data_IF_125721165879
#
_entry.id   IF_125721165879
#
_cell.length_a   1.000
_cell.length_b   1.000
_cell.length_c   1.000
_cell.angle_alpha   90.00
_cell.angle_beta   90.00
_cell.angle_gamma   90.00
#
_symmetry.space_group_name_H-M   'P 1'
#
loop_
_entity.id
_entity.type
_entity.pdbx_description
1 polymer ?
#
# COMPACT_ATOMS: atom_id res chain seq x y z
N UNK A 1 16.60 7.01 -90.14
CA UNK A 1 15.80 6.74 -89.27
C UNK A 1 15.93 5.85 -87.97
N UNK A 2 16.41 6.57 -86.89
CA UNK A 2 16.76 6.10 -85.33
C UNK A 2 16.11 6.02 -84.47
N UNK A 3 15.27 5.09 -83.74
CA UNK A 3 14.52 5.17 -82.62
C UNK A 3 15.34 5.21 -81.44
N UNK A 4 14.90 6.12 -81.00
CA UNK A 4 15.49 6.94 -79.55
C UNK A 4 14.35 5.97 -78.27
N UNK A 5 15.02 5.00 -77.60
CA UNK A 5 14.47 4.51 -76.26
C UNK A 5 14.61 5.27 -75.08
N UNK A 6 13.52 5.90 -74.73
CA UNK A 6 13.53 6.61 -73.18
C UNK A 6 13.32 5.36 -72.21
N UNK A 7 14.23 4.89 -71.45
CA UNK A 7 14.25 4.46 -70.22
C UNK A 7 13.96 5.37 -68.78
N UNK A 8 12.68 4.58 -68.27
CA UNK A 8 12.12 5.37 -67.51
C UNK A 8 12.57 4.67 -65.59
N UNK A 9 13.62 5.42 -65.55
CA UNK A 9 14.00 4.86 -63.91
C UNK A 9 13.01 5.37 -62.85
N UNK A 10 12.92 4.45 -62.26
CA UNK A 10 11.54 4.20 -60.98
C UNK A 10 12.12 4.79 -59.76
N UNK A 11 12.73 5.87 -59.05
CA UNK A 11 12.95 6.02 -58.06
C UNK A 11 11.72 5.38 -56.95
N UNK A 12 11.88 4.29 -56.49
CA UNK A 12 10.99 3.96 -55.57
C UNK A 12 11.46 4.66 -53.83
N UNK A 13 11.10 5.54 -53.83
CA UNK A 13 10.88 6.02 -52.49
C UNK A 13 10.58 4.93 -50.72
N UNK A 14 12.21 5.11 -50.36
CA UNK A 14 11.61 4.04 -49.04
C UNK A 14 11.12 5.21 -48.50
N UNK A 15 9.54 5.20 -47.88
CA UNK A 15 8.91 6.00 -47.15
C UNK A 15 9.57 5.33 -45.49
N UNK A 16 10.57 5.80 -44.95
CA UNK A 16 10.61 5.27 -43.11
C UNK A 16 9.97 6.45 -42.39
N UNK A 17 8.55 5.41 -42.18
CA UNK A 17 7.84 5.96 -40.84
C UNK A 17 8.64 6.25 -39.98
N UNK A 18 8.38 7.41 -39.14
CA UNK A 18 9.36 7.49 -37.67
C UNK A 18 8.46 7.03 -36.84
N UNK A 19 8.74 5.58 -36.08
CA UNK A 19 8.31 4.60 -34.96
C UNK A 19 7.99 5.51 -33.95
N UNK A 20 7.31 6.47 -33.68
CA UNK A 20 6.85 6.94 -32.27
C UNK A 20 7.39 6.05 -31.57
N UNK A 21 8.51 5.93 -30.56
CA UNK A 21 8.57 5.66 -29.37
C UNK A 21 7.37 6.15 -28.53
N UNK A 22 6.59 5.74 -28.37
CA UNK A 22 5.66 6.09 -26.89
C UNK A 22 6.54 5.45 -25.91
N UNK A 23 6.66 6.98 -25.23
CA UNK A 23 7.63 6.89 -24.08
C UNK A 23 6.93 6.21 -22.94
N UNK A 24 6.57 5.20 -22.40
CA UNK A 24 5.90 4.61 -21.71
C UNK A 24 5.99 5.14 -20.87
N UNK A 25 5.06 6.13 -19.50
CA UNK A 25 5.27 6.65 -18.49
C UNK A 25 5.21 5.57 -17.45
N UNK A 26 6.05 6.21 -16.25
CA UNK A 26 6.07 5.56 -14.89
C UNK A 26 5.04 6.08 -14.20
N UNK A 27 4.11 5.51 -13.35
CA UNK A 27 2.54 5.77 -12.25
C UNK A 27 3.33 5.66 -11.25
N UNK A 28 3.11 6.61 -10.31
CA UNK A 28 3.48 6.14 -8.65
C UNK A 28 1.88 6.53 -8.10
N UNK A 29 2.11 5.14 -7.02
CA UNK A 29 1.10 5.48 -6.06
C UNK A 29 1.33 5.11 -4.57
N UNK A 30 0.44 5.49 -4.15
CA UNK A 30 0.43 5.75 -2.37
C UNK A 30 -0.58 5.06 -1.85
N UNK A 31 -0.51 4.58 -0.41
CA UNK A 31 -1.33 3.73 0.26
C UNK A 31 -2.08 4.49 1.04
N UNK A 32 -1.80 5.98 1.65
CA UNK A 32 -1.42 7.22 2.27
C UNK A 32 -2.46 7.95 1.66
N UNK A 33 -4.14 8.30 2.16
CA UNK A 33 -4.06 9.96 1.95
C UNK A 33 -5.78 9.57 0.87
N UNK A 34 -6.81 8.88 0.75
CA UNK A 34 -7.56 8.45 0.28
C UNK A 34 -8.79 9.05 1.12
N UNK A 35 -8.97 9.01 2.55
CA UNK A 35 -9.75 9.09 3.18
C UNK A 35 -9.49 10.62 3.99
N UNK A 36 -11.11 11.42 3.80
CA UNK A 36 -10.58 12.73 3.96
C UNK A 36 -9.91 12.78 5.72
N UNK A 37 -9.41 13.62 6.22
CA UNK A 37 -8.73 13.69 7.10
C UNK A 37 -9.94 14.00 7.95
N UNK A 38 -10.51 13.37 9.09
CA UNK A 38 -12.03 13.74 10.00
C UNK A 38 -10.94 14.97 10.85
N UNK A 39 -11.54 15.98 10.83
CA UNK A 39 -11.53 17.00 11.78
C UNK A 39 -11.24 16.34 13.13
N UNK A 40 -9.85 16.88 13.58
CA UNK A 40 -9.32 16.50 14.70
C UNK A 40 -10.19 17.06 16.10
N UNK A 41 -11.28 16.87 16.33
CA UNK A 41 -11.73 17.01 18.18
C UNK A 41 -10.66 17.56 18.71
N UNK A 42 -10.71 18.49 19.06
CA UNK A 42 -9.96 18.89 20.36
C UNK A 42 -9.86 18.12 21.61
N UNK A 43 -9.92 16.78 21.82
CA UNK A 43 -9.96 16.22 22.97
C UNK A 43 -8.58 16.08 23.40
N UNK A 44 -8.47 16.26 24.78
CA UNK A 44 -6.95 15.82 25.66
C UNK A 44 -7.07 14.41 24.82
N UNK A 45 -5.57 14.35 24.48
CA UNK A 45 -4.81 13.01 24.13
C UNK A 45 -4.70 12.48 25.78
N UNK A 46 -5.29 11.23 25.47
CA UNK A 46 -5.51 9.90 26.25
C UNK A 46 -3.88 9.44 26.36
N UNK A 47 -3.62 9.11 25.50
CA UNK A 47 -2.23 8.09 25.32
C UNK A 47 -2.21 8.20 23.79
N UNK A 48 -0.66 7.92 23.81
CA UNK A 48 -0.20 7.59 22.58
C UNK A 48 0.01 6.61 21.88
N UNK A 49 0.14 6.28 20.64
CA UNK A 49 -0.08 4.88 19.71
C UNK A 49 1.72 4.60 18.60
N UNK A 50 2.24 4.09 18.29
CA UNK A 50 3.37 4.15 17.53
C UNK A 50 3.39 2.88 16.70
N UNK A 51 3.43 3.14 15.51
CA UNK A 51 3.29 2.14 14.76
C UNK A 51 4.66 1.97 13.93
N UNK A 52 5.30 1.27 14.04
CA UNK A 52 6.39 1.05 13.66
C UNK A 52 6.32 0.43 11.96
N UNK A 53 6.94 0.65 11.07
CA UNK A 53 7.57 0.28 10.05
C UNK A 53 7.17 -1.38 9.89
N UNK A 54 6.19 -2.05 8.99
CA UNK A 54 5.85 -3.45 8.86
C UNK A 54 6.91 -4.16 8.33
N UNK A 55 6.57 -5.85 9.06
CA UNK A 55 7.99 -6.29 7.91
C UNK A 55 7.15 -7.11 6.82
N UNK A 56 7.10 -6.92 6.07
CA UNK A 56 6.79 -7.63 4.20
C UNK A 56 7.58 -8.54 3.71
N UNK A 57 6.99 -9.36 2.86
CA UNK A 57 7.69 -10.70 1.97
C UNK A 57 8.81 -9.75 1.14
N UNK A 58 10.13 -10.52 1.30
CA UNK A 58 11.02 -10.06 -0.35
C UNK A 58 10.67 -10.06 -0.92
N UNK A 59 9.64 -10.47 -1.61
CA UNK A 59 9.18 -10.40 -3.17
C UNK A 59 8.42 -9.48 -3.41
N UNK A 60 7.65 -8.89 -2.32
CA UNK A 60 7.15 -7.55 -2.44
C UNK A 60 7.54 -6.48 -1.76
N UNK A 61 9.00 -6.37 -0.97
CA UNK A 61 10.04 -5.48 -0.65
C UNK A 61 10.69 -4.54 -2.03
N UNK A 62 9.90 -4.33 -2.78
CA UNK A 62 10.39 -3.49 -3.92
C UNK A 62 9.20 -2.16 -4.26
N UNK A 63 10.37 -1.31 -4.81
CA UNK A 63 9.21 -0.19 -5.47
C UNK A 63 8.05 -0.37 -6.90
N UNK A 64 7.88 -1.51 -7.18
CA UNK A 64 7.32 -1.93 -8.35
C UNK A 64 5.77 -2.61 -7.44
N UNK A 65 4.67 -2.64 -8.50
CA UNK A 65 3.85 -3.24 -8.09
C UNK A 65 3.68 -4.71 -8.30
N UNK A 66 3.61 -5.55 -7.79
CA UNK A 66 3.47 -7.13 -8.24
C UNK A 66 1.84 -7.57 -7.59
N UNK A 67 1.66 -8.11 -9.12
CA UNK A 67 0.21 -8.14 -9.41
C UNK A 67 0.42 -9.82 -8.80
N UNK A 68 -1.08 -10.29 -8.58
CA UNK A 68 -1.10 -11.80 -8.47
C UNK A 68 -1.95 -12.04 -9.30
N UNK A 69 -1.67 -12.98 -10.73
CA UNK A 69 -2.36 -13.58 -11.74
C UNK A 69 -2.96 -14.52 -11.72
N UNK A 70 -2.09 -15.64 -10.72
CA UNK A 70 -2.85 -16.93 -10.50
C UNK A 70 -2.40 -17.00 -9.16
N UNK A 71 -2.58 -19.03 -8.77
CA UNK A 71 -2.40 -19.00 -7.58
C UNK A 71 -0.75 -19.54 -7.25
N UNK A 72 -0.10 -19.41 -8.50
CA UNK A 72 1.70 -19.44 -8.31
C UNK A 72 1.99 -18.51 -9.31
N UNK A 73 1.81 -17.63 -10.19
CA UNK A 73 2.27 -16.64 -10.95
C UNK A 73 1.62 -15.18 -10.32
N UNK A 74 2.89 -14.95 -10.40
CA UNK A 74 3.09 -13.08 -10.09
C UNK A 74 3.63 -12.52 -11.59
N UNK A 75 3.44 -10.98 -11.83
CA UNK A 75 3.87 -10.46 -12.44
C UNK A 75 3.89 -9.18 -11.84
N UNK A 76 5.15 -8.81 -11.86
CA UNK A 76 6.05 -7.38 -11.39
C UNK A 76 5.76 -6.44 -12.79
N UNK A 77 5.56 -4.98 -12.08
CA UNK A 77 4.95 -4.08 -13.15
C UNK A 77 5.91 -2.94 -13.28
N UNK A 78 6.72 -2.74 -14.26
CA UNK A 78 8.17 -1.78 -14.45
C UNK A 78 7.38 -0.19 -14.51
N UNK A 79 5.96 -0.07 -14.87
CA UNK A 79 5.54 1.41 -15.10
C UNK A 79 4.60 2.10 -13.93
N UNK A 80 4.09 0.86 -13.67
CA UNK A 80 3.56 1.13 -11.82
C UNK A 80 3.83 0.84 -10.44
N UNK A 81 4.45 1.92 -9.26
CA UNK A 81 5.67 1.87 -8.85
C UNK A 81 5.18 2.42 -7.10
N UNK A 82 5.25 1.94 -6.17
CA UNK A 82 5.18 2.63 -5.15
C UNK A 82 5.39 3.83 -4.91
N UNK A 83 4.94 5.21 -4.44
CA UNK A 83 5.50 6.28 -4.24
C UNK A 83 6.67 6.48 -2.86
N UNK A 84 6.82 5.19 -2.48
CA UNK A 84 7.41 5.10 -1.09
C UNK A 84 7.32 3.79 -0.82
N UNK A 85 8.48 3.54 -0.07
CA UNK A 85 8.44 1.89 0.24
C UNK A 85 7.28 1.29 0.95
N UNK A 86 6.64 0.29 0.38
CA UNK A 86 5.58 -0.81 0.28
C UNK A 86 5.71 -0.66 2.02
N UNK A 87 6.78 -1.15 3.30
CA UNK A 87 6.92 -1.27 4.19
C UNK A 87 6.50 0.13 4.91
N UNK A 88 6.57 0.90 4.75
CA UNK A 88 6.40 2.51 5.43
C UNK A 88 4.98 2.76 5.01
N UNK A 89 4.30 2.98 3.75
CA UNK A 89 3.10 3.12 3.35
C UNK A 89 1.94 2.28 4.13
N UNK A 90 2.12 0.80 4.03
CA UNK A 90 1.28 0.19 5.06
C UNK A 90 1.26 0.64 6.20
N UNK A 91 2.74 0.91 7.26
CA UNK A 91 2.74 1.77 8.70
C UNK A 91 1.99 2.85 8.46
N UNK A 92 2.10 3.61 7.76
CA UNK A 92 1.47 5.04 7.64
C UNK A 92 -0.27 4.52 7.29
N UNK A 93 -0.97 3.91 6.47
CA UNK A 93 -2.21 3.75 6.14
C UNK A 93 -2.91 3.05 7.22
N UNK A 94 -2.13 2.33 8.49
CA UNK A 94 -2.69 1.31 9.35
C UNK A 94 -2.50 2.55 10.57
N UNK A 95 -1.78 3.41 10.47
CA UNK A 95 -1.85 4.48 11.66
C UNK A 95 -2.99 5.56 11.55
N UNK A 96 -3.24 5.96 10.20
CA UNK A 96 -4.34 6.55 9.45
C UNK A 96 -5.66 5.87 10.07
N UNK A 97 -5.63 4.85 9.65
CA UNK A 97 -7.10 4.06 10.23
C UNK A 97 -6.88 4.16 11.61
N UNK A 98 -6.13 4.00 12.43
CA UNK A 98 -6.13 3.63 13.91
C UNK A 98 -6.19 5.11 14.61
N UNK A 99 -6.05 6.19 14.26
CA UNK A 99 -6.18 7.73 14.41
C UNK A 99 -8.00 8.20 13.88
N UNK A 100 -7.96 7.47 12.75
CA UNK A 100 -9.51 7.50 12.98
C UNK A 100 -10.27 6.20 13.80
N UNK A 101 -10.14 5.44 14.13
CA UNK A 101 -10.79 4.44 15.08
C UNK A 101 -10.73 4.27 16.18
N UNK A 102 -9.64 5.27 16.69
CA UNK A 102 -8.93 5.43 18.15
C UNK A 102 -9.45 6.53 18.69
N UNK A 103 -10.92 6.80 19.85
CA UNK A 103 -10.65 8.15 20.59
C UNK A 103 -9.61 8.41 21.37
N UNK A 104 -8.94 10.09 21.37
CA UNK A 104 -8.41 10.54 22.01
C UNK A 104 -6.62 9.63 21.99
N UNK A 105 -6.94 8.67 21.16
CA UNK A 105 -5.35 8.68 20.63
C UNK A 105 -4.49 9.58 20.03
N UNK A 106 -3.09 9.96 20.27
CA UNK A 106 -2.47 10.34 19.27
C UNK A 106 -1.29 9.19 18.58
N UNK A 107 -1.54 8.80 16.93
CA UNK A 107 -1.10 7.84 16.26
C UNK A 107 0.26 8.18 15.79
N UNK A 108 1.03 7.85 15.52
CA UNK A 108 2.32 8.23 14.83
C UNK A 108 2.79 6.83 13.76
N UNK A 109 3.41 7.13 12.78
CA UNK A 109 4.29 5.96 12.35
C UNK A 109 5.72 6.40 11.69
N UNK A 110 6.57 5.75 12.45
CA UNK A 110 7.94 5.55 11.55
C UNK A 110 8.74 4.54 11.76
N UNK A 111 10.07 5.01 10.32
CA UNK A 111 10.72 3.90 10.55
C UNK A 111 11.73 3.65 11.72
N UNK A 112 12.06 4.79 12.43
CA UNK A 112 12.50 4.24 14.11
C UNK A 112 12.44 3.35 15.02
N UNK A 113 13.24 2.40 14.77
CA UNK A 113 12.61 2.09 16.50
C UNK A 113 13.42 2.82 17.19
N UNK A 114 12.33 3.75 18.06
CA UNK A 114 13.19 4.26 18.96
C UNK A 114 13.83 3.00 20.26
N UNK A 115 14.73 3.51 20.65
CA UNK A 115 15.23 2.53 21.99
C UNK A 115 14.61 2.82 23.33
N UNK A 116 14.03 3.90 23.35
CA UNK A 116 12.93 4.15 24.42
C UNK A 116 11.82 4.73 23.66
N UNK A 117 10.69 4.06 24.98
CA UNK A 117 9.68 3.74 24.58
C UNK A 117 8.96 5.26 24.95
N UNK A 118 8.87 6.31 23.78
CA UNK A 118 8.26 7.71 23.74
C UNK A 118 6.47 7.57 23.50
N UNK A 119 6.29 6.41 23.48
CA UNK A 119 5.04 5.92 23.14
C UNK A 119 3.87 5.18 24.21
N UNK A 120 2.80 5.48 24.84
CA UNK A 120 1.83 4.48 25.62
C UNK A 120 2.07 2.85 25.03
N UNK A 121 1.60 3.12 23.42
CA UNK A 121 1.68 1.58 22.62
C UNK A 121 2.70 1.57 21.39
N UNK A 122 2.98 0.79 21.26
CA UNK A 122 4.15 -0.12 20.57
C UNK A 122 3.37 -0.83 19.60
N UNK A 123 2.98 -0.53 17.95
CA UNK A 123 2.42 -1.49 16.77
C UNK A 123 3.84 -2.17 16.44
N UNK A 124 3.88 -3.55 16.11
CA UNK A 124 4.68 -3.83 15.18
C UNK A 124 3.43 -5.30 13.90
N UNK A 125 3.95 -4.58 13.00
CA UNK A 125 2.83 -5.64 12.26
C UNK A 125 4.33 -6.23 11.45
N UNK A 126 3.71 -7.45 11.00
CA UNK A 126 4.04 -8.69 10.15
C UNK A 126 3.30 -8.97 9.22
N UNK A 127 3.47 -8.44 7.63
CA UNK A 127 2.54 -8.65 6.06
C UNK A 127 2.93 -10.22 6.04
N UNK A 128 2.10 -11.30 5.99
CA UNK A 128 2.42 -12.53 5.32
C UNK A 128 1.77 -12.96 4.17
N UNK A 129 1.13 -12.24 3.47
CA UNK A 129 0.63 -12.20 2.48
C UNK A 129 0.34 -11.08 2.12
N UNK A 130 0.24 -10.18 1.00
CA UNK A 130 -0.34 -9.45 0.23
C UNK A 130 -0.54 -9.53 -1.07
N UNK A 131 -1.74 -10.27 -1.77
CA UNK A 131 -1.91 -10.73 -3.41
C UNK A 131 -2.82 -9.78 -3.61
N UNK A 132 -2.28 -8.85 -4.53
CA UNK A 132 -3.12 -7.81 -5.56
C UNK A 132 -3.30 -8.33 -6.83
N UNK A 133 -5.05 -8.23 -7.04
CA UNK A 133 -5.44 -8.87 -8.01
C UNK A 133 -6.15 -7.58 -9.01
N UNK A 134 -6.13 -7.00 -10.05
CA UNK A 134 -6.70 -6.38 -11.07
C UNK A 134 -8.51 -6.47 -11.23
N UNK A 135 -8.58 -7.93 -10.92
CA UNK A 135 -9.83 -9.14 -11.50
C UNK A 135 -10.71 -8.96 -10.28
N UNK A 136 -9.74 -9.52 -9.26
CA UNK A 136 -10.44 -9.77 -7.85
C UNK A 136 -10.04 -8.74 -7.27
N UNK A 137 -9.18 -8.49 -6.81
CA UNK A 137 -8.76 -6.89 -5.80
C UNK A 137 -7.87 -7.64 -4.59
N UNK A 138 -7.76 -7.51 -3.73
CA UNK A 138 -7.01 -7.96 -2.45
C UNK A 138 -7.20 -8.44 -1.36
N UNK A 139 -6.16 -9.37 -1.23
CA UNK A 139 -6.45 -10.65 -0.53
C UNK A 139 -5.03 -10.10 0.57
N UNK A 140 -5.14 -9.62 2.21
CA UNK A 140 -4.46 -9.83 2.85
C UNK A 140 -4.13 -9.84 3.99
N UNK A 141 -3.35 -10.71 4.75
CA UNK A 141 -3.09 -11.18 5.95
C UNK A 141 -2.13 -10.31 6.52
N UNK A 142 -2.05 -10.14 8.21
CA UNK A 142 -1.13 -9.36 8.76
C UNK A 142 -1.44 -10.16 10.26
N UNK A 143 0.14 -10.64 10.77
CA UNK A 143 0.39 -10.74 11.98
C UNK A 143 0.68 -9.59 12.77
N UNK A 144 -0.01 -9.10 14.06
CA UNK A 144 -0.06 -7.98 14.68
C UNK A 144 0.62 -7.93 16.09
N UNK A 145 1.38 -7.29 16.72
CA UNK A 145 2.16 -7.21 18.03
C UNK A 145 1.68 -5.73 18.97
N UNK A 146 0.73 -5.55 20.15
CA UNK A 146 0.59 -4.00 20.58
C UNK A 146 1.22 -4.64 21.77
N UNK A 147 1.90 -3.78 21.96
CA UNK A 147 2.88 -3.79 23.60
C UNK A 147 2.75 -2.65 24.02
N UNK A 148 2.40 -2.51 25.55
CA UNK A 148 2.29 -1.46 26.65
C UNK A 148 3.87 -1.08 27.25
N UNK A 149 3.62 0.44 27.11
CA UNK A 149 4.92 0.84 27.41
C UNK A 149 4.79 0.18 29.46
N UNK A 150 6.17 0.43 29.95
CA UNK A 150 6.20 0.58 31.36
C UNK A 150 5.89 -1.18 32.23
N UNK A 151 6.32 -2.00 31.09
CA UNK A 151 6.08 -3.73 31.77
C UNK A 151 4.80 -3.81 31.25
N UNK A 152 3.92 -3.23 30.53
CA UNK A 152 2.71 -3.38 30.24
C UNK A 152 2.12 -5.11 29.67
N UNK A 153 0.89 -4.77 29.48
CA UNK A 153 0.57 -6.39 28.29
C UNK A 153 1.24 -6.21 27.24
N UNK A 154 0.80 -7.39 26.37
CA UNK A 154 1.45 -7.38 24.92
C UNK A 154 -0.07 -7.93 24.73
N UNK A 155 -0.68 -7.38 23.27
CA UNK A 155 -1.81 -8.28 22.36
C UNK A 155 -1.07 -8.54 21.49
N UNK A 156 -1.54 -9.73 21.02
CA UNK A 156 -1.34 -10.36 19.62
C UNK A 156 -2.10 -10.90 18.75
N UNK A 157 -2.35 -10.68 17.87
CA UNK A 157 -3.53 -10.91 16.35
C UNK A 157 -3.12 -11.05 15.50
N UNK A 158 -4.18 -11.48 14.58
CA UNK A 158 -3.58 -11.97 12.61
C UNK A 158 -5.04 -11.45 12.48
N UNK A 159 -4.84 -10.66 11.82
CA UNK A 159 -5.97 -9.95 10.45
C UNK A 159 -6.16 -10.53 9.47
N UNK A 160 -7.10 -10.69 8.64
CA UNK A 160 -7.28 -11.44 7.22
C UNK A 160 -8.46 -10.90 6.72
N UNK A 161 -8.14 -9.97 5.51
CA UNK A 161 -9.00 -9.32 4.98
C UNK A 161 -8.96 -9.75 3.25
N UNK A 162 -9.85 -9.45 2.57
CA UNK A 162 -10.22 -9.89 1.26
C UNK A 162 -11.18 -8.38 0.88
N UNK A 163 -10.83 -7.50 -0.19
CA UNK A 163 -11.53 -5.89 -0.77
C UNK A 163 -11.19 -6.40 -2.01
N UNK A 164 -12.87 -6.41 -2.80
CA UNK A 164 -12.84 -6.15 -3.81
C UNK A 164 -12.72 -4.96 -4.55
N UNK A 165 -11.46 -5.03 -5.85
CA UNK A 165 -11.71 -3.66 -6.55
C UNK A 165 -12.30 -3.19 -7.24
N UNK A 166 -12.81 -1.89 -7.45
CA UNK A 166 -13.93 -1.75 -8.82
C UNK A 166 -13.56 -2.24 -10.11
N UNK A 167 -14.58 -2.70 -10.67
CA UNK A 167 -14.05 -3.66 -11.81
C UNK A 167 -13.81 -2.61 -12.87
N UNK A 168 -14.13 -1.55 -13.16
CA UNK A 168 -14.10 -0.43 -13.96
C UNK A 168 -12.17 0.56 -13.54
N UNK A 169 -12.09 -0.48 -12.32
CA UNK A 169 -10.44 0.63 -11.48
C UNK A 169 -9.10 0.28 -12.25
N UNK A 170 -8.78 -0.40 -12.99
CA UNK A 170 -7.61 -0.96 -12.87
C UNK A 170 -6.42 -1.52 -11.97
N UNK A 171 -5.35 -0.16 -11.83
CA UNK A 171 -4.32 -0.04 -10.70
C UNK A 171 -4.68 1.12 -9.68
N UNK A 172 -5.40 1.75 -9.68
CA UNK A 172 -6.17 2.85 -9.29
C UNK A 172 -6.95 2.08 -8.63
N UNK A 173 -7.80 1.21 -8.94
CA UNK A 173 -9.02 0.45 -8.27
C UNK A 173 -8.11 -0.72 -7.40
N UNK A 174 -7.25 -1.53 -7.52
CA UNK A 174 -6.69 -2.23 -6.79
C UNK A 174 -5.67 -1.53 -5.64
N UNK A 175 -4.92 -0.44 -6.05
CA UNK A 175 -4.72 0.84 -5.30
C UNK A 175 -5.65 0.77 -3.71
N UNK A 176 -6.76 1.56 -4.31
CA UNK A 176 -8.31 1.99 -3.59
C UNK A 176 -8.37 0.45 -2.71
N UNK A 177 -8.47 -0.38 -3.38
CA UNK A 177 -8.30 -1.46 -2.62
C UNK A 177 -7.95 -2.13 -1.35
N UNK A 178 -6.18 -1.82 -2.02
CA UNK A 178 -5.43 -2.13 -0.63
C UNK A 178 -5.15 -1.02 0.31
N UNK A 179 -5.65 -0.15 0.33
CA UNK A 179 -5.73 0.88 1.43
C UNK A 179 -7.15 0.97 2.02
N UNK A 180 -8.22 0.51 1.46
CA UNK A 180 -9.48 -0.02 2.18
C UNK A 180 -9.24 -1.42 2.72
N UNK A 181 -8.47 -2.13 2.65
CA UNK A 181 -7.79 -3.63 3.66
C UNK A 181 -7.04 -3.32 4.53
N UNK A 182 -6.47 -2.66 4.10
CA UNK A 182 -5.64 -1.61 5.57
C UNK A 182 -6.21 -0.88 6.52
N UNK A 183 -7.39 0.07 6.39
CA UNK A 183 -8.21 0.04 7.10
C UNK A 183 -9.18 -0.63 7.86
N UNK A 184 -9.41 -1.68 7.34
CA UNK A 184 -10.30 -3.03 8.07
C UNK A 184 -9.39 -3.20 9.24
N UNK A 185 -7.82 -3.68 8.49
CA UNK A 185 -6.74 -4.13 9.66
C UNK A 185 -7.07 -2.97 10.45
N UNK A 186 -6.49 -1.75 10.06
CA UNK A 186 -6.87 -1.24 11.29
C UNK A 186 -7.77 -1.08 12.60
N UNK A 187 -8.95 -1.40 12.15
CA UNK A 187 -10.10 -1.56 12.28
C UNK A 187 -10.04 -2.78 13.29
N UNK A 188 -9.88 -3.95 13.11
CA UNK A 188 -9.56 -4.97 13.86
C UNK A 188 -8.50 -4.51 15.53
N UNK A 189 -7.57 -4.20 14.70
CA UNK A 189 -6.73 -3.62 15.86
C UNK A 189 -6.81 -2.57 16.65
N UNK A 190 -7.58 -1.58 16.42
CA UNK A 190 -7.98 -0.97 17.26
C UNK A 190 -9.32 -1.38 17.98
N UNK A 191 -9.85 -2.25 17.54
CA UNK A 191 -10.91 -3.21 18.41
C UNK A 191 -9.81 -3.83 19.84
N UNK A 192 -9.01 -4.65 19.45
CA UNK A 192 -8.39 -5.16 20.36
C UNK A 192 -7.80 -4.55 21.59
N UNK A 193 -6.70 -3.17 20.72
CA UNK A 193 -6.42 -1.77 21.78
C UNK A 193 -7.45 -1.34 22.80
N UNK A 194 -8.69 -1.00 22.27
CA UNK A 194 -9.55 -0.37 23.44
C UNK A 194 -10.17 -0.95 24.10
N UNK A 195 -10.24 -2.28 23.84
CA UNK A 195 -10.39 -3.36 24.90
C UNK A 195 -9.83 -3.06 26.49
N UNK A 196 -8.28 -3.73 25.71
CA UNK A 196 -7.31 -3.14 26.79
C UNK A 196 -7.42 -1.87 27.76
N UNK A 197 -7.23 -0.54 27.06
CA UNK A 197 -7.44 0.95 27.18
C UNK A 197 -8.67 0.80 28.54
N UNK A 198 -9.85 -0.11 28.08
CA UNK A 198 -10.81 0.25 29.06
C UNK A 198 -10.63 -0.68 29.85
N UNK A 199 -10.06 -1.91 30.72
CA UNK A 199 -9.87 -2.84 31.35
C UNK A 199 -8.44 -2.08 32.41
N UNK A 200 -8.20 -0.94 32.13
CA UNK A 200 -6.69 -0.29 33.12
C UNK A 200 -7.81 0.97 33.51
N UNK A 201 -8.91 1.61 33.48
CA UNK A 201 -9.73 2.66 33.69
C UNK A 201 -10.11 1.68 34.81
#
# INVERSE_FOLDING_TARGET
MRKARIAAALLGGLAIAPACLRKTEVRYYTLAGAAPARPVRAAPVAYTVHVAAASVPEALDRPELVLRLSDTEVAVDDHHRWAEPLRTGIARAVADGLARALDGALVSASEQRTTQPTSDVELTMDVRRLDVSLADGVAIEVAWRARWANDGPTRTGRATVRQRAPQSGGYDGAVAACAAALDAVAEEIARSVRLEVLSRR
#
